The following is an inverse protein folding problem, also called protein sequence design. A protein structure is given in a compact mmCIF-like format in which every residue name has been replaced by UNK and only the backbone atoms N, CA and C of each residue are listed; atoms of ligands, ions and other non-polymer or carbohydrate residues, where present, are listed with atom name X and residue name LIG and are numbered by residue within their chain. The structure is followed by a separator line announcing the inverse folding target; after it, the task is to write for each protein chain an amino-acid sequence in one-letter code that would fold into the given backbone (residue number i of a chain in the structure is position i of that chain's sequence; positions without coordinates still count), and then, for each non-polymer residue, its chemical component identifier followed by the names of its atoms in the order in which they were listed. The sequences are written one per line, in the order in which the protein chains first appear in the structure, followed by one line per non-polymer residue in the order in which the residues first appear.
data_IF_029569072610
#
_entry.id   IF_029569072610
#
_cell.length_a   1.000
_cell.length_b   1.000
_cell.length_c   1.000
_cell.angle_alpha   90.00
_cell.angle_beta   90.00
_cell.angle_gamma   90.00
#
_symmetry.space_group_name_H-M   'P 1'
#
loop_
_entity.id
_entity.type
_entity.pdbx_description
1 polymer ?
#
# COMPACT_ATOMS: atom_id res chain seq x y z
N UNK A 1 24.13 4.63 -3.81
CA UNK A 1 23.40 3.03 -3.41
C UNK A 1 22.02 3.89 -4.89
N UNK A 2 21.31 3.30 -5.16
CA UNK A 2 20.09 3.71 -5.63
C UNK A 2 19.18 4.42 -4.56
N UNK A 3 18.20 5.07 -4.80
CA UNK A 3 17.58 6.14 -3.95
C UNK A 3 16.56 5.40 -3.13
N UNK A 4 15.78 3.97 -4.45
CA UNK A 4 14.97 3.22 -3.21
C UNK A 4 15.33 2.49 -2.23
N UNK A 5 16.94 2.14 -2.67
CA UNK A 5 17.56 0.88 -1.38
C UNK A 5 17.79 1.83 -0.32
N UNK A 6 18.46 3.75 -0.41
CA UNK A 6 18.70 4.14 0.68
C UNK A 6 17.28 4.57 1.78
N UNK A 7 16.11 4.58 1.03
CA UNK A 7 15.15 4.76 1.53
C UNK A 7 14.72 4.09 2.09
N UNK A 8 14.56 2.25 1.98
CA UNK A 8 14.58 1.06 2.61
C UNK A 8 15.34 1.03 3.62
N UNK A 9 16.59 1.73 3.64
CA UNK A 9 17.42 1.36 4.72
C UNK A 9 17.08 2.23 5.74
N UNK A 10 17.25 3.80 5.25
CA UNK A 10 16.17 4.78 6.70
C UNK A 10 15.40 4.00 7.23
N UNK A 11 14.37 3.35 6.21
CA UNK A 11 13.36 2.98 7.06
C UNK A 11 13.27 2.17 8.01
N UNK A 12 14.34 1.16 7.86
CA UNK A 12 14.65 -0.04 8.58
C UNK A 12 15.37 0.40 9.95
N UNK A 13 16.06 1.32 10.09
CA UNK A 13 17.28 2.06 10.33
C UNK A 13 16.06 3.22 11.75
N UNK A 14 14.96 2.68 11.40
CA UNK A 14 13.86 3.59 12.62
C UNK A 14 13.18 2.62 13.27
N UNK A 15 12.65 1.77 12.73
CA UNK A 15 12.04 0.20 13.37
C UNK A 15 13.10 0.08 14.35
N UNK A 16 12.26 -0.26 15.57
CA UNK A 16 12.70 -0.89 16.95
C UNK A 16 13.55 -1.72 16.23
N UNK A 17 14.59 -2.22 17.30
CA UNK A 17 15.62 -3.30 17.52
C UNK A 17 15.14 -4.81 17.51
N UNK A 18 14.02 -4.63 18.75
CA UNK A 18 13.65 -6.06 18.49
C UNK A 18 12.24 -6.65 17.37
N UNK A 19 11.79 -5.85 16.53
CA UNK A 19 11.26 -6.20 15.17
C UNK A 19 11.70 -7.67 14.38
N UNK A 20 10.89 -8.45 14.07
CA UNK A 20 10.97 -9.41 13.08
C UNK A 20 10.83 -8.88 11.57
N UNK A 21 11.68 -9.91 11.24
CA UNK A 21 11.94 -9.69 9.38
C UNK A 21 10.30 -9.10 8.55
N UNK A 22 9.55 -10.18 9.20
CA UNK A 22 8.41 -10.06 8.67
C UNK A 22 7.79 -8.56 9.08
N UNK A 23 7.61 -8.05 10.04
CA UNK A 23 7.41 -6.50 10.49
C UNK A 23 8.10 -5.83 9.52
N UNK A 24 9.50 -5.82 9.13
CA UNK A 24 10.30 -5.28 8.47
C UNK A 24 9.50 -5.70 6.93
N UNK A 25 9.67 -6.50 6.18
CA UNK A 25 8.74 -6.41 5.30
C UNK A 25 7.16 -5.31 5.21
N UNK A 26 6.24 -6.29 6.01
CA UNK A 26 5.03 -5.09 5.92
C UNK A 26 5.21 -3.82 5.82
N UNK A 27 6.63 -3.02 6.94
CA UNK A 27 6.16 -1.57 6.39
C UNK A 27 7.12 -1.16 5.47
N UNK A 28 7.82 -2.07 4.69
CA UNK A 28 8.18 -1.80 3.27
C UNK A 28 6.96 -2.08 2.29
N UNK A 29 6.29 -3.12 2.46
CA UNK A 29 5.12 -3.00 1.44
C UNK A 29 4.37 -1.60 2.04
N UNK A 30 3.58 -1.39 3.20
CA UNK A 30 3.22 0.15 3.36
C UNK A 30 3.64 1.22 2.57
N UNK A 31 4.78 1.36 2.83
CA UNK A 31 5.42 2.44 1.89
C UNK A 31 4.78 1.93 0.45
N UNK A 32 5.24 1.44 -0.13
CA UNK A 32 5.13 0.88 -1.63
C UNK A 32 3.64 0.86 -1.54
N UNK A 33 2.54 0.78 -0.91
CA UNK A 33 1.47 0.85 -1.03
C UNK A 33 0.47 2.18 -1.09
N UNK A 34 1.40 3.37 0.00
CA UNK A 34 1.24 4.81 0.04
C UNK A 34 1.46 5.62 -0.80
N UNK A 35 2.83 5.19 -1.50
CA UNK A 35 3.13 5.94 -2.60
C UNK A 35 2.66 5.50 -4.17
N UNK A 36 2.00 4.06 -4.28
CA UNK A 36 1.32 3.64 -5.24
C UNK A 36 -0.43 4.66 -5.42
N UNK A 37 -0.79 4.33 -4.19
CA UNK A 37 -1.73 5.23 -3.76
C UNK A 37 -2.10 6.98 -4.09
N UNK A 38 -0.60 7.81 -3.71
CA UNK A 38 -0.13 8.90 -4.02
C UNK A 38 -0.04 9.49 -5.60
N UNK A 39 0.74 8.33 -6.47
CA UNK A 39 0.51 8.04 -7.61
C UNK A 39 -0.84 7.78 -9.02
N UNK A 40 -1.29 7.33 -8.11
CA UNK A 40 -3.12 6.81 -8.15
C UNK A 40 -3.77 8.07 -8.05
N UNK A 41 -3.75 9.11 -6.95
CA UNK A 41 -4.25 10.17 -6.73
C UNK A 41 -3.93 11.22 -8.29
N UNK A 42 -2.47 11.67 -7.94
CA UNK A 42 -2.05 12.83 -9.32
C UNK A 42 -2.27 11.79 -10.43
N UNK A 43 -2.50 10.68 -11.02
CA UNK A 43 -3.29 10.37 -11.72
C UNK A 43 -4.70 10.38 -12.44
N UNK A 44 -5.14 11.04 -11.29
CA UNK A 44 -6.98 10.99 -11.42
C UNK A 44 -7.64 9.16 -11.36
N UNK A 45 -6.85 8.51 -11.15
CA UNK A 45 -7.09 7.01 -10.98
C UNK A 45 -7.73 6.74 -9.46
N UNK A 46 -8.45 7.74 -9.71
CA UNK A 46 -9.39 7.78 -7.93
C UNK A 46 -10.92 7.34 -8.33
N UNK A 47 -11.48 6.68 -6.90
CA UNK A 47 -13.12 6.72 -7.78
C UNK A 47 -13.91 7.18 -6.06
N UNK A 48 -15.36 7.32 -6.18
CA UNK A 48 -16.20 8.14 -4.93
C UNK A 48 -16.18 6.97 -4.89
N UNK A 49 -17.15 7.01 -3.77
CA UNK A 49 -17.63 6.40 -2.37
C UNK A 49 -18.80 5.65 -2.84
N UNK A 50 -19.44 6.13 -3.70
CA UNK A 50 -20.68 5.75 -4.98
C UNK A 50 -19.80 4.76 -5.31
N UNK A 51 -19.29 4.58 -6.17
CA UNK A 51 -18.49 3.84 -7.22
C UNK A 51 -18.23 3.09 -6.55
N UNK A 52 -17.41 2.78 -5.26
CA UNK A 52 -16.62 1.84 -4.95
C UNK A 52 -17.62 0.97 -3.82
N UNK A 53 -18.81 1.50 -3.28
CA UNK A 53 -20.13 0.81 -3.05
C UNK A 53 -20.52 0.05 -3.88
N UNK A 54 -21.00 0.35 -4.98
CA UNK A 54 -21.28 -0.35 -6.63
C UNK A 54 -20.55 -1.52 -6.79
N UNK A 55 -19.12 -1.34 -6.70
CA UNK A 55 -18.06 -2.06 -7.46
C UNK A 55 -18.28 -3.26 -6.34
N UNK A 56 -18.34 -2.76 -4.62
CA UNK A 56 -18.21 -3.85 -4.20
C UNK A 56 -19.37 -4.48 -3.65
N UNK A 57 -20.33 -4.29 -4.22
CA UNK A 57 -21.60 -4.99 -4.59
C UNK A 57 -21.80 -6.06 -5.70
N UNK A 58 -21.19 -5.75 -6.73
CA UNK A 58 -20.91 -6.56 -7.37
C UNK A 58 -19.97 -7.75 -7.77
N UNK A 59 -18.62 -7.85 -7.20
CA UNK A 59 -18.24 -8.25 -6.23
C UNK A 59 -18.56 -9.65 -5.57
N UNK A 60 -19.34 -9.07 -4.32
CA UNK A 60 -20.19 -9.98 -3.40
C UNK A 60 -21.36 -10.67 -4.47
N UNK A 61 -21.90 -10.09 -5.50
CA UNK A 61 -22.63 -11.26 -6.50
C UNK A 61 -21.36 -12.16 -7.04
N UNK A 62 -20.56 -11.40 -7.74
CA UNK A 62 -19.38 -12.61 -8.46
C UNK A 62 -19.48 -13.59 -7.53
N UNK A 63 -18.94 -13.42 -6.31
CA UNK A 63 -18.42 -14.58 -5.34
C UNK A 63 -19.42 -15.54 -5.05
N UNK A 64 -20.26 -15.71 -5.73
CA UNK A 64 -21.75 -16.73 -5.37
C UNK A 64 -21.93 -17.47 -4.09
N UNK A 65 -21.96 -16.12 -2.99
CA UNK A 65 -22.58 -16.34 -2.05
C UNK A 65 -23.63 -15.48 -1.68
#
# INVERSE_FOLDING_TARGET
MGQAKEEALELIRRLPDDVTTSTIMEELFFKQQVEQGLEDVAAGRVMTHEELKERMARWRKSTGR
#
